data_IF_182352325172
#
_entry.id   IF_182352325172
#
_cell.length_a   1.000
_cell.length_b   1.000
_cell.length_c   1.000
_cell.angle_alpha   90.00
_cell.angle_beta   90.00
_cell.angle_gamma   90.00
#
_symmetry.space_group_name_H-M   'P 1'
#
loop_
_entity.id
_entity.type
_entity.pdbx_description
1 polymer ?
#
# COMPACT_ATOMS: atom_id res chain seq x y z
N UNK A 1 -20.14 -9.57 14.33
CA UNK A 1 -19.93 -10.27 13.01
C UNK A 1 -18.64 -11.32 12.27
N UNK A 2 -19.08 -12.51 11.95
CA UNK A 2 -17.92 -13.37 11.72
C UNK A 2 -17.21 -13.03 10.51
N UNK A 3 -16.18 -12.39 9.80
CA UNK A 3 -15.48 -12.07 8.77
C UNK A 3 -14.84 -13.09 8.21
N UNK A 4 -14.52 -12.91 6.87
CA UNK A 4 -13.45 -13.29 6.04
C UNK A 4 -12.47 -12.54 5.09
N UNK A 5 -11.27 -12.36 5.14
CA UNK A 5 -10.52 -11.61 4.19
C UNK A 5 -10.29 -12.26 3.69
N UNK A 6 -10.20 -12.05 2.26
CA UNK A 6 -9.63 -13.02 1.19
C UNK A 6 -9.05 -12.16 0.40
N UNK A 7 -8.39 -12.65 -0.59
CA UNK A 7 -7.22 -12.08 -1.97
C UNK A 7 -6.03 -11.26 -1.42
N UNK A 8 -5.59 -11.71 -0.43
CA UNK A 8 -4.34 -10.76 0.18
C UNK A 8 -3.19 -11.78 0.15
N UNK A 9 -2.13 -11.71 0.35
CA UNK A 9 -0.61 -12.85 0.64
C UNK A 9 -0.95 -13.32 2.07
N UNK A 10 -2.21 -12.68 2.80
CA UNK A 10 -2.04 -12.79 4.52
C UNK A 10 -1.45 -12.20 5.55
N UNK A 11 -1.77 -12.36 6.67
CA UNK A 11 -0.49 -12.08 7.52
C UNK A 11 -0.08 -12.80 8.59
N UNK A 12 0.60 -12.54 8.97
CA UNK A 12 1.61 -10.99 9.44
C UNK A 12 1.93 -10.33 8.12
N UNK A 13 1.97 -8.76 7.95
CA UNK A 13 2.69 -7.77 6.58
C UNK A 13 3.91 -8.25 6.30
N UNK A 14 4.12 -8.92 5.20
CA UNK A 14 5.43 -8.74 5.29
C UNK A 14 5.71 -8.62 3.26
N UNK A 15 4.91 -7.62 2.66
CA UNK A 15 5.03 -7.86 1.28
C UNK A 15 4.59 -6.40 0.73
N UNK A 16 3.46 -5.52 1.11
CA UNK A 16 2.71 -4.57 0.14
C UNK A 16 1.71 -4.27 0.88
N UNK A 17 0.93 -3.08 0.84
CA UNK A 17 -0.01 -1.96 1.38
C UNK A 17 -1.27 -3.61 1.09
N UNK A 18 -1.68 -4.25 0.72
CA UNK A 18 -2.58 -5.17 0.90
C UNK A 18 -2.30 -5.87 2.21
N UNK A 19 -1.45 -6.39 2.63
CA UNK A 19 -1.00 -6.90 3.72
C UNK A 19 -1.45 -6.08 5.16
N UNK A 20 -0.78 -5.16 4.68
CA UNK A 20 -0.49 -4.13 5.59
C UNK A 20 -1.94 -3.82 6.19
N UNK A 21 -2.72 -3.47 5.31
CA UNK A 21 -4.13 -3.28 5.33
C UNK A 21 -5.04 -4.18 6.44
N UNK A 22 -4.53 -5.39 5.54
CA UNK A 22 -5.61 -6.59 6.22
C UNK A 22 -5.64 -6.83 7.52
N UNK A 23 -4.01 -6.95 8.28
CA UNK A 23 -3.11 -6.87 9.53
C UNK A 23 -3.90 -5.73 10.32
N UNK A 24 -3.74 -4.74 9.91
CA UNK A 24 -4.16 -3.49 10.57
C UNK A 24 -6.10 -3.64 10.34
N UNK A 25 -6.71 -3.49 10.08
CA UNK A 25 -8.00 -3.90 9.62
C UNK A 25 -8.83 -5.31 10.70
N UNK A 26 -7.74 -6.37 10.42
CA UNK A 26 -8.28 -7.08 11.51
C UNK A 26 -8.31 -7.61 12.58
N UNK A 27 -7.09 -7.22 12.86
CA UNK A 27 -6.64 -6.87 14.44
C UNK A 27 -7.66 -6.08 14.88
N UNK A 28 -7.62 -5.01 14.53
CA UNK A 28 -8.73 -3.86 15.19
C UNK A 28 -9.97 -4.55 15.20
N UNK A 29 -10.75 -4.99 14.36
CA UNK A 29 -12.04 -5.50 14.50
C UNK A 29 -11.88 -6.71 15.67
N UNK A 30 -11.01 -7.76 15.26
CA UNK A 30 -10.93 -8.57 16.06
C UNK A 30 -10.64 -8.08 17.79
N UNK A 31 -9.91 -7.20 18.22
CA UNK A 31 -9.86 -6.42 19.18
C UNK A 31 -11.60 -5.75 19.61
N UNK A 32 -12.06 -5.57 19.00
CA UNK A 32 -13.60 -5.37 19.00
C UNK A 32 -14.87 -5.92 19.24
N UNK A 33 -14.31 -7.38 19.33
CA UNK A 33 -15.27 -8.62 19.87
C UNK A 33 -15.30 -9.30 18.45
N UNK A 34 -15.22 -9.00 16.99
CA UNK A 34 -15.72 -9.49 15.65
C UNK A 34 -14.62 -11.00 15.50
N UNK A 35 -15.77 -12.35 14.88
CA UNK A 35 -15.09 -13.31 14.79
C UNK A 35 -14.24 -13.07 13.52
N UNK A 36 -12.62 -12.79 12.74
CA UNK A 36 -11.86 -12.69 12.04
C UNK A 36 -11.17 -13.65 11.67
N UNK A 37 -11.24 -13.79 10.50
CA UNK A 37 -10.30 -15.03 9.53
C UNK A 37 -9.70 -14.55 8.62
N UNK A 38 -8.33 -14.16 8.22
CA UNK A 38 -7.68 -13.97 6.80
C UNK A 38 -6.99 -15.05 6.55
N UNK A 39 -7.18 -15.26 5.54
CA UNK A 39 -6.74 -16.05 4.39
C UNK A 39 -5.54 -15.56 3.72
N UNK A 40 -4.73 -16.88 4.20
CA UNK A 40 -2.90 -17.05 3.38
C UNK A 40 -2.64 -17.59 2.66
N UNK A 41 -1.19 -17.39 1.96
CA UNK A 41 -0.82 -18.10 0.80
C UNK A 41 0.53 -18.80 1.27
N UNK A 42 0.72 -19.57 1.32
CA UNK A 42 1.60 -21.13 2.03
C UNK A 42 3.29 -20.69 1.56
N UNK A 43 3.28 -19.90 0.35
CA UNK A 43 4.99 -19.47 0.09
C UNK A 43 5.20 -17.89 0.20
N UNK A 44 4.22 -17.13 0.86
CA UNK A 44 4.06 -16.27 1.28
C UNK A 44 4.85 -15.97 3.05
N UNK A 45 3.46 -16.79 3.62
CA UNK A 45 3.29 -17.17 5.48
C UNK A 45 4.19 -17.63 5.54
N UNK A 46 4.94 -17.40 6.43
CA UNK A 46 6.08 -18.36 7.69
C UNK A 46 5.76 -18.00 8.75
N UNK A 47 4.44 -17.43 9.02
CA UNK A 47 4.55 -17.47 10.58
C UNK A 47 3.27 -19.08 10.71
N UNK A 48 4.00 -19.76 11.26
CA UNK A 48 2.90 -21.08 12.03
C UNK A 48 1.75 -21.28 12.71
N UNK A 49 1.73 -20.33 13.54
CA UNK A 49 0.50 -19.84 14.42
C UNK A 49 -0.79 -19.86 13.71
N UNK A 50 -1.64 -20.45 14.57
CA UNK A 50 -3.05 -20.66 13.45
C UNK A 50 -4.04 -19.27 13.92
N UNK A 51 -3.51 -18.44 14.83
CA UNK A 51 -4.35 -17.27 15.48
C UNK A 51 -3.20 -15.99 15.47
N UNK A 52 -3.11 -15.10 15.00
CA UNK A 52 -2.70 -13.62 15.14
C UNK A 52 -3.08 -12.11 15.55
N UNK A 53 -2.23 -11.90 16.94
CA UNK A 53 -3.29 -10.78 17.69
C UNK A 53 -4.81 -11.33 18.03
N UNK A 54 -5.13 -11.95 18.05
CA UNK A 54 -7.14 -12.42 17.80
C UNK A 54 -7.54 -12.89 16.49
N UNK A 55 -6.73 -12.79 15.67
CA UNK A 55 -7.52 -13.21 14.40
C UNK A 55 -7.13 -14.68 13.76
N UNK A 56 -7.75 -15.31 13.47
CA UNK A 56 -7.37 -16.79 12.65
C UNK A 56 -7.29 -16.31 11.56
N UNK A 57 -6.05 -17.67 11.36
CA UNK A 57 -5.18 -17.71 9.96
C UNK A 57 -5.45 -18.90 9.20
N UNK A 58 -5.82 -19.05 7.94
CA UNK A 58 -5.93 -20.23 7.05
C UNK A 58 -5.04 -19.77 6.28
N UNK A 59 -4.13 -21.04 5.86
CA UNK A 59 -2.78 -20.92 5.24
C UNK A 59 -3.42 -22.09 4.19
N UNK A 60 -3.45 -21.22 2.65
CA UNK A 60 -3.86 -22.01 1.76
C UNK A 60 -2.64 -22.14 0.66
N UNK A 61 -2.58 -23.28 0.16
CA UNK A 61 -1.70 -23.37 -1.28
C UNK A 61 -1.98 -22.52 -2.49
N UNK A 62 -0.93 -22.58 -3.19
CA UNK A 62 -0.91 -20.74 -4.12
C UNK A 62 -0.40 -21.42 -5.16
N UNK A 63 -0.63 -21.72 -6.66
CA UNK A 63 0.13 -21.75 -8.08
C UNK A 63 1.64 -20.42 -8.28
N UNK A 64 2.60 -20.77 -7.46
CA UNK A 64 3.18 -19.27 -7.26
C UNK A 64 4.04 -19.02 -8.66
N UNK A 65 3.12 -18.65 -9.45
CA UNK A 65 3.52 -18.03 -10.77
C UNK A 65 3.20 -16.28 -10.81
N UNK A 66 3.34 -15.51 -11.75
CA UNK A 66 3.10 -14.12 -11.77
C UNK A 66 1.68 -14.00 -12.28
N UNK A 67 0.99 -14.97 -12.95
CA UNK A 67 -0.09 -14.74 -13.26
C UNK A 67 -1.24 -15.75 -12.20
N UNK A 68 -1.10 -16.57 -11.59
CA UNK A 68 -1.78 -17.55 -11.12
C UNK A 68 -1.63 -17.56 -9.85
N UNK A 69 -0.81 -17.00 -9.01
CA UNK A 69 -0.84 -16.83 -7.56
C UNK A 69 -2.07 -16.54 -7.25
N UNK A 70 -2.64 -15.21 -7.61
CA UNK A 70 -3.38 -14.25 -6.47
C UNK A 70 -4.86 -14.98 -6.94
N UNK A 71 -4.87 -15.61 -8.39
CA UNK A 71 -5.98 -16.52 -8.82
C UNK A 71 -6.55 -17.64 -8.19
N UNK A 72 -5.62 -18.48 -8.18
CA UNK A 72 -5.73 -19.46 -7.82
C UNK A 72 -6.01 -19.96 -5.97
N UNK A 73 -5.25 -18.74 -5.91
CA UNK A 73 -5.46 -18.58 -4.07
C UNK A 73 -6.95 -18.52 -3.49
N UNK A 74 -7.06 -17.23 -3.94
CA UNK A 74 -8.64 -16.53 -4.29
C UNK A 74 -9.42 -17.62 -4.29
N UNK A 75 -9.51 -18.66 -5.24
CA UNK A 75 -10.25 -19.99 -5.34
C UNK A 75 -10.30 -20.70 -4.86
N UNK A 76 -9.52 -21.23 -3.65
CA UNK A 76 -9.40 -21.93 -3.06
C UNK A 76 -9.89 -21.09 -1.92
N UNK A 77 -9.70 -19.97 -1.62
CA UNK A 77 -10.27 -19.70 -0.11
C UNK A 77 -12.12 -19.44 -0.01
N UNK A 78 -11.99 -18.76 -1.31
CA UNK A 78 -13.80 -18.91 -1.40
C UNK A 78 -14.52 -19.86 -1.21
N UNK A 79 -14.10 -21.36 -1.76
CA UNK A 79 -14.26 -22.69 -1.84
C UNK A 79 -14.25 -22.92 -0.17
N UNK A 80 -13.20 -23.07 0.39
CA UNK A 80 -12.77 -23.31 1.90
C UNK A 80 -13.66 -22.56 2.89
N UNK A 81 -14.00 -20.92 2.50
CA UNK A 81 -15.00 -20.59 3.11
C UNK A 81 -16.22 -20.67 3.57
N UNK A 82 -16.64 -21.60 2.22
CA UNK A 82 -18.84 -21.76 1.87
C UNK A 82 -18.89 -23.01 3.52
N UNK A 83 -18.07 -23.79 3.90
CA UNK A 83 -19.08 -25.07 5.13
C UNK A 83 -19.00 -23.73 6.68
N UNK A 84 -17.88 -23.18 6.58
CA UNK A 84 -17.55 -21.90 7.84
C UNK A 84 -18.56 -20.67 7.82
N UNK A 85 -19.72 -20.78 6.89
CA UNK A 85 -20.94 -19.62 7.38
C UNK A 85 -20.15 -18.57 7.66
N UNK A 86 -19.48 -17.49 7.33
CA UNK A 86 -19.37 -15.92 7.38
C UNK A 86 -20.99 -15.57 7.57
N UNK A 87 -20.87 -14.61 7.57
CA UNK A 87 -21.45 -13.43 8.02
C UNK A 87 -21.62 -11.96 7.22
N UNK A 88 -20.14 -11.75 6.65
CA UNK A 88 -19.71 -11.12 5.60
C UNK A 88 -18.08 -11.05 4.66
N UNK A 89 -18.11 -11.36 3.35
CA UNK A 89 -16.39 -11.38 3.34
C UNK A 89 -16.12 -10.52 2.85
N UNK A 90 -15.02 -9.41 2.56
CA UNK A 90 -13.65 -8.80 1.99
C UNK A 90 -13.01 -9.33 1.43
N UNK A 91 -13.39 -9.27 0.18
CA UNK A 91 -12.15 -9.58 -0.85
C UNK A 91 -11.48 -8.63 -1.15
N UNK A 92 -10.38 -8.57 -1.14
CA UNK A 92 -9.45 -7.75 -1.71
C UNK A 92 -8.77 -7.97 -3.20
N UNK A 93 -8.50 -6.80 -4.17
CA UNK A 93 -7.78 -6.12 -5.67
C UNK A 93 -9.03 -6.77 -6.99
N UNK A 94 -9.09 -6.10 -7.55
CA UNK A 94 -10.41 -5.96 -8.48
C UNK A 94 -10.16 -7.46 -9.23
N UNK A 95 -8.90 -8.01 -9.24
CA UNK A 95 -8.89 -9.09 -10.31
C UNK A 95 -9.47 -10.32 -9.49
N UNK A 96 -9.80 -10.46 -8.31
CA UNK A 96 -10.72 -11.41 -7.42
C UNK A 96 -11.78 -10.97 -8.30
N UNK A 97 -12.51 -10.31 -8.59
CA UNK A 97 -13.99 -10.08 -8.77
C UNK A 97 -15.02 -10.91 -9.00
N UNK A 98 -14.37 -11.98 -10.15
CA UNK A 98 -14.98 -12.84 -10.47
C UNK A 98 -15.34 -14.15 -9.10
N UNK A 99 -14.29 -14.25 -8.10
CA UNK A 99 -15.02 -15.19 -7.38
C UNK A 99 -15.71 -14.93 -5.87
N UNK A 100 -16.34 -13.26 -6.21
CA UNK A 100 -16.91 -12.95 -5.83
C UNK A 100 -18.40 -13.70 -5.82
N UNK A 101 -18.63 -14.41 -6.94
CA UNK A 101 -19.97 -14.82 -6.95
C UNK A 101 -19.99 -16.56 -5.96
N UNK A 102 -19.05 -17.12 -5.87
CA UNK A 102 -19.36 -18.11 -4.89
C UNK A 102 -19.88 -17.79 -3.43
N UNK A 103 -19.28 -16.68 -3.22
CA UNK A 103 -19.98 -16.64 -1.34
C UNK A 103 -21.22 -15.70 -1.80
N UNK A 104 -21.58 -15.26 -2.75
CA UNK A 104 -22.86 -14.42 -2.98
C UNK A 104 -23.70 -15.58 -3.10
N UNK A 105 -24.10 -16.45 -4.33
CA UNK A 105 -24.79 -17.81 -4.85
C UNK A 105 -25.16 -18.30 -3.13
N UNK A 106 -23.93 -18.52 -2.36
CA UNK A 106 -23.90 -19.02 -0.81
C UNK A 106 -24.35 -18.27 0.23
N UNK A 107 -25.24 -17.28 -0.22
CA UNK A 107 -25.77 -16.25 0.59
C UNK A 107 -25.01 -15.52 1.94
N UNK A 108 -23.59 -15.21 1.73
CA UNK A 108 -22.20 -14.51 2.13
C UNK A 108 -22.52 -13.09 1.59
N UNK A 109 -22.76 -12.05 2.12
CA UNK A 109 -22.83 -10.73 1.29
C UNK A 109 -20.68 -10.92 0.94
N UNK A 110 -20.52 -9.82 -0.17
CA UNK A 110 -19.28 -9.67 0.10
C UNK A 110 -19.50 -7.91 -0.25
N UNK A 111 -18.24 -6.98 0.40
CA UNK A 111 -17.34 -5.78 -0.25
C UNK A 111 -16.28 -6.53 -1.02
N UNK A 112 -15.88 -6.15 -2.03
CA UNK A 112 -14.40 -5.92 -2.37
C UNK A 112 -14.03 -4.52 -2.42
N UNK A 113 -12.92 -4.40 -2.21
CA UNK A 113 -12.27 -3.53 -2.40
C UNK A 113 -11.30 -3.95 -3.19
N UNK A 114 -11.21 -2.27 -4.40
CA UNK A 114 -10.72 -2.91 -5.90
C UNK A 114 -9.25 -2.32 -6.03
N UNK A 115 -8.83 -1.37 -5.04
CA UNK A 115 -7.53 -0.89 -4.73
C UNK A 115 -7.10 -0.04 -5.79
N UNK A 116 -6.36 0.96 -7.01
CA UNK A 116 -6.39 1.45 -7.68
C UNK A 116 -6.61 0.37 -9.39
N UNK A 117 -6.13 1.49 -9.99
CA UNK A 117 -6.45 0.67 -11.53
C UNK A 117 -5.22 0.19 -12.06
N UNK A 118 -5.08 -0.93 -11.47
CA UNK A 118 -4.23 -2.04 -11.48
C UNK A 118 -3.82 -1.97 -13.22
N UNK A 119 -4.53 -2.06 -14.21
CA UNK A 119 -4.52 -2.60 -15.46
C UNK A 119 -3.25 -1.47 -16.25
N UNK A 120 -3.14 0.03 -15.68
CA UNK A 120 -2.20 0.96 -16.02
C UNK A 120 -1.39 0.49 -15.76
N UNK A 121 -0.62 -0.43 -14.75
CA UNK A 121 0.51 -0.47 -14.29
C UNK A 121 1.44 -1.06 -16.12
N UNK A 122 2.59 -0.46 -15.85
CA UNK A 122 3.48 -1.25 -17.42
C UNK A 122 3.94 -2.57 -17.12
N UNK A 123 3.88 -3.57 -15.98
CA UNK A 123 4.30 -4.83 -15.95
C UNK A 123 3.48 -5.85 -16.86
N UNK A 124 2.43 -5.34 -16.89
CA UNK A 124 0.89 -5.66 -17.33
C UNK A 124 0.87 -5.76 -19.30
N UNK A 125 0.94 -6.78 -20.31
CA UNK A 125 1.30 -6.93 -21.18
C UNK A 125 -0.95 -7.30 -21.47
N UNK A 126 -1.05 -7.05 -22.78
CA UNK A 126 -2.11 -7.15 -23.66
C UNK A 126 -3.05 -7.89 -22.89
N UNK A 127 -2.78 -9.32 -23.02
CA UNK A 127 -3.89 -10.45 -21.94
C UNK A 127 -3.87 -9.90 -20.46
N UNK A 128 -2.89 -9.47 -19.87
CA UNK A 128 -3.44 -8.73 -18.72
C UNK A 128 -4.26 -7.89 -18.42
N UNK A 129 -3.93 -6.68 -19.07
CA UNK A 129 -4.95 -5.29 -19.31
C UNK A 129 -6.28 -6.23 -19.67
N UNK A 130 -6.48 -6.88 -20.34
CA UNK A 130 -7.63 -7.20 -20.94
C UNK A 130 -8.47 -8.04 -19.85
N UNK A 131 -8.06 -8.51 -18.75
CA UNK A 131 -8.49 -9.48 -17.58
C UNK A 131 -8.58 -8.41 -16.77
N UNK A 132 -7.71 -7.90 -16.44
CA UNK A 132 -8.51 -6.53 -15.24
C UNK A 132 -9.30 -5.19 -15.90
N UNK A 133 -9.32 -5.36 -16.99
CA UNK A 133 -10.49 -4.53 -17.81
C UNK A 133 -12.01 -5.34 -17.79
N UNK A 134 -12.17 -6.43 -17.47
CA UNK A 134 -13.30 -7.30 -17.50
C UNK A 134 -13.20 -7.91 -15.65
N UNK A 135 -12.67 -7.73 -15.16
CA UNK A 135 -11.96 -7.69 -13.72
C UNK A 135 -12.87 -6.76 -13.06
N UNK A 136 -12.46 -5.40 -13.56
CA UNK A 136 -12.83 -4.09 -13.23
C UNK A 136 -14.62 -4.30 -13.80
N UNK A 137 -15.26 -4.66 -14.84
CA UNK A 137 -16.58 -4.72 -14.91
C UNK A 137 -17.28 -5.59 -14.00
N UNK A 138 -16.49 -6.70 -14.17
CA UNK A 138 -17.05 -7.71 -13.22
C UNK A 138 -17.20 -7.12 -11.53
N UNK A 139 -16.30 -6.56 -10.96
CA UNK A 139 -16.58 -5.83 -9.87
C UNK A 139 -18.33 -5.04 -10.10
N UNK A 140 -18.24 -4.59 -10.97
CA UNK A 140 -19.68 -3.89 -10.85
C UNK A 140 -20.82 -4.21 -10.60
N UNK A 141 -20.49 -5.73 -11.00
CA UNK A 141 -21.98 -6.25 -10.89
C UNK A 141 -22.18 -7.76 -9.99
N UNK A 142 -21.08 -8.42 -9.37
CA UNK A 142 -21.09 -9.44 -8.40
C UNK A 142 -20.95 -8.94 -7.09
N UNK A 143 -20.18 -8.05 -6.46
CA UNK A 143 -20.44 -7.69 -5.06
C UNK A 143 -21.71 -7.30 -4.62
N UNK A 144 -21.96 -7.03 -3.20
CA UNK A 144 -22.94 -6.20 -3.20
C UNK A 144 -22.41 -4.81 -2.88
N UNK A 145 -21.15 -4.71 -2.62
CA UNK A 145 -20.46 -3.14 -2.59
C UNK A 145 -18.87 -3.04 -3.26
N UNK A 146 -18.90 -2.36 -3.76
CA UNK A 146 -17.29 -1.60 -4.15
C UNK A 146 -16.83 -1.08 -3.17
N UNK A 147 -15.47 -0.97 -2.48
CA UNK A 147 -14.92 -0.07 -1.88
C UNK A 147 -13.85 0.48 -2.60
N UNK A 148 -13.51 1.52 -3.11
CA UNK A 148 -12.46 2.20 -3.37
C UNK A 148 -11.71 3.05 -2.28
N UNK A 149 -10.47 3.11 -2.53
CA UNK A 149 -9.55 3.48 -1.74
C UNK A 149 -9.25 5.23 -1.71
N UNK A 150 -9.07 5.60 -2.74
CA UNK A 150 -9.17 6.90 -2.95
C UNK A 150 -10.69 7.89 -4.01
N UNK A 151 -10.88 8.79 -3.74
CA UNK A 151 -11.88 9.83 -4.81
C UNK A 151 -11.55 9.88 -6.56
N UNK A 152 -10.65 10.20 -6.79
CA UNK A 152 -10.34 9.20 -8.12
C UNK A 152 -10.41 7.99 -8.11
N UNK A 153 -10.13 7.07 -7.81
CA UNK A 153 -10.68 5.85 -8.25
C UNK A 153 -12.37 5.60 -8.34
N UNK A 154 -13.02 6.12 -6.91
CA UNK A 154 -14.43 6.02 -7.04
C UNK A 154 -15.01 7.29 -8.25
N UNK A 155 -14.37 8.01 -8.53
CA UNK A 155 -14.93 8.65 -9.46
C UNK A 155 -14.68 8.37 -11.10
N UNK A 156 -13.63 7.60 -11.08
CA UNK A 156 -13.29 6.47 -11.98
C UNK A 156 -14.54 5.85 -12.24
N UNK A 157 -14.76 4.75 -11.28
CA UNK A 157 -15.57 3.76 -11.34
C UNK A 157 -17.14 4.34 -11.74
N UNK A 158 -17.34 5.44 -11.43
CA UNK A 158 -18.56 6.11 -11.61
C UNK A 158 -18.73 6.99 -13.17
N UNK A 159 -17.67 7.18 -13.38
CA UNK A 159 -17.38 8.11 -14.95
C UNK A 159 -17.56 6.46 -15.74
N UNK A 160 -16.52 5.51 -15.75
CA UNK A 160 -16.13 4.51 -16.72
C UNK A 160 -17.41 3.35 -16.55
N UNK A 161 -18.24 3.20 -15.26
CA UNK A 161 -19.36 2.16 -15.51
C UNK A 161 -20.54 2.22 -14.97
N UNK A 162 -20.68 3.91 -14.45
CA UNK A 162 -21.81 4.40 -14.44
C UNK A 162 -22.41 3.99 -12.68
N UNK A 163 -21.41 3.38 -11.98
CA UNK A 163 -21.53 2.76 -10.62
C UNK A 163 -20.80 3.90 -9.77
N UNK A 164 -22.30 3.68 -8.23
CA UNK A 164 -21.08 4.01 -7.17
C UNK A 164 -20.03 3.37 -6.35
N UNK A 165 -18.67 3.56 -5.86
CA UNK A 165 -19.03 2.86 -4.23
C UNK A 165 -18.42 3.44 -3.36
N UNK A 166 -18.31 2.92 -2.12
CA UNK A 166 -18.42 3.47 -1.05
C UNK A 166 -16.63 3.68 -1.14
N UNK A 167 -16.39 5.10 -0.36
CA UNK A 167 -14.27 5.49 -0.73
C UNK A 167 -14.75 5.59 1.13
N UNK A 168 -12.97 4.32 0.85
CA UNK A 168 -12.22 4.09 2.60
C UNK A 168 -11.36 3.85 2.32
N UNK A 169 -10.87 5.22 2.49
CA UNK A 169 -8.36 5.34 2.39
C UNK A 169 -7.77 3.92 3.26
N UNK A 170 -7.15 3.94 2.71
CA UNK A 170 -5.88 3.17 4.02
C UNK A 170 -5.60 4.19 4.96
N UNK A 171 -5.46 3.48 6.43
CA UNK A 171 -4.86 4.06 7.38
C UNK A 171 -2.59 4.23 7.37
N UNK A 172 -2.91 4.80 8.17
CA UNK A 172 -0.96 4.86 8.88
C UNK A 172 -1.00 5.14 10.24
N UNK A 173 0.16 4.49 10.70
CA UNK A 173 0.52 4.12 11.88
C UNK A 173 1.15 5.93 12.02
N UNK A 174 0.81 6.54 12.78
CA UNK A 174 1.58 7.70 13.13
C UNK A 174 2.40 8.08 14.31
N UNK A 175 2.62 6.47 14.66
CA UNK A 175 3.53 6.76 15.75
C UNK A 175 4.98 6.98 15.44
N UNK A 176 5.89 7.52 16.32
CA UNK A 176 7.46 7.78 15.71
C UNK A 176 8.18 6.24 16.49
N UNK A 177 8.67 6.03 15.72
CA UNK A 177 9.75 4.60 16.41
C UNK A 177 10.92 6.18 16.81
N UNK A 178 11.50 5.40 18.26
CA UNK A 178 12.21 6.64 18.96
C UNK A 178 13.68 6.03 18.60
N UNK A 179 13.76 4.71 18.64
CA UNK A 179 15.06 3.76 18.72
C UNK A 179 15.67 4.24 17.13
N UNK A 180 16.98 3.96 16.89
CA UNK A 180 17.72 4.12 15.49
C UNK A 180 19.00 2.86 15.28
N UNK A 181 18.62 1.73 15.88
CA UNK A 181 18.92 0.52 15.35
C UNK A 181 19.33 0.20 14.27
N UNK A 182 18.39 0.90 12.92
CA UNK A 182 18.52 0.12 11.56
C UNK A 182 19.22 1.59 11.40
N UNK A 183 19.53 3.05 11.76
CA UNK A 183 20.32 3.77 11.12
C UNK A 183 21.84 3.62 11.21
N UNK A 184 22.20 2.97 12.75
CA UNK A 184 23.60 2.65 12.84
C UNK A 184 24.09 1.85 12.09
N UNK A 185 23.23 0.20 12.08
CA UNK A 185 23.15 -0.44 11.11
C UNK A 185 23.61 -0.25 9.74
N UNK A 186 23.24 0.88 9.11
CA UNK A 186 23.25 1.49 8.07
C UNK A 186 24.34 2.54 7.55
N UNK A 187 24.89 3.01 9.13
CA UNK A 187 25.95 4.10 8.91
C UNK A 187 25.43 5.20 9.08
N UNK A 188 24.32 5.66 9.00
CA UNK A 188 23.37 6.86 8.33
C UNK A 188 23.04 7.20 9.42
N UNK A 189 22.86 8.73 9.87
CA UNK A 189 22.32 9.30 11.17
C UNK A 189 21.42 9.87 11.39
N UNK A 190 20.12 10.30 12.28
CA UNK A 190 19.20 10.85 11.96
C UNK A 190 18.89 12.00 11.40
N UNK A 191 17.29 12.48 10.42
CA UNK A 191 17.92 13.39 10.07
C UNK A 191 18.49 13.97 9.01
N UNK A 192 19.63 13.07 8.62
CA UNK A 192 20.30 12.95 7.87
C UNK A 192 20.38 12.38 6.49
N UNK A 193 19.41 12.02 6.09
CA UNK A 193 19.16 11.48 4.42
C UNK A 193 18.07 11.37 4.29
N UNK A 194 18.16 11.70 3.06
CA UNK A 194 16.62 11.31 1.97
C UNK A 194 16.65 9.79 1.75
N UNK A 195 14.51 9.41 2.09
CA UNK A 195 14.46 8.30 2.19
C UNK A 195 13.48 8.10 0.46
N UNK A 196 13.80 7.10 0.31
CA UNK A 196 12.61 6.89 -0.76
C UNK A 196 12.63 5.36 -0.57
N UNK A 197 11.35 4.78 -0.02
CA UNK A 197 10.72 3.22 -0.32
C UNK A 197 9.69 3.18 -1.31
N UNK A 198 9.62 2.19 -2.21
CA UNK A 198 9.06 1.18 -3.02
C UNK A 198 9.16 -0.15 -3.42
N UNK A 199 8.42 -0.37 -4.14
CA UNK A 199 8.83 -1.83 -4.96
C UNK A 199 9.60 -1.19 -6.17
N UNK A 200 10.51 -1.74 -6.52
CA UNK A 200 11.66 -1.37 -7.29
C UNK A 200 10.98 -2.22 -8.82
N UNK A 201 10.00 -1.53 -9.08
CA UNK A 201 8.90 -1.48 -10.43
C UNK A 201 9.33 -0.70 -11.50
N UNK A 202 9.36 -0.12 -12.40
CA UNK A 202 9.51 1.38 -13.35
C UNK A 202 8.47 2.13 -13.19
N UNK A 203 6.91 1.90 -12.89
CA UNK A 203 6.49 2.79 -12.44
C UNK A 203 6.03 3.41 -11.31
N UNK A 204 7.27 3.03 -10.68
CA UNK A 204 7.66 3.81 -9.16
C UNK A 204 8.50 4.77 -9.19
N UNK A 205 9.74 4.86 -10.34
CA UNK A 205 10.57 5.90 -10.69
C UNK A 205 11.54 5.79 -10.09
N UNK A 206 12.12 4.79 -9.34
CA UNK A 206 13.39 4.97 -8.44
C UNK A 206 14.36 5.77 -9.49
N UNK A 207 14.83 5.12 -10.86
CA UNK A 207 15.16 5.47 -11.33
C UNK A 207 15.45 7.23 -11.74
N UNK A 208 14.40 7.73 -11.61
CA UNK A 208 13.71 9.48 -12.00
C UNK A 208 13.93 10.14 -10.92
N UNK A 209 13.85 9.63 -8.94
CA UNK A 209 14.24 9.84 -8.34
C UNK A 209 16.24 10.18 -8.12
N UNK A 210 16.39 8.69 -8.51
CA UNK A 210 18.53 8.55 -8.52
C UNK A 210 19.10 10.22 -9.39
N UNK A 211 18.44 9.99 -10.60
CA UNK A 211 19.20 11.07 -11.63
C UNK A 211 18.32 12.15 -11.09
N UNK A 212 17.65 12.35 -10.51
CA UNK A 212 17.53 14.07 -9.88
C UNK A 212 18.14 14.36 -8.72
N UNK A 213 18.55 13.19 -7.88
CA UNK A 213 19.63 13.21 -6.39
C UNK A 213 21.10 13.70 -7.11
N UNK A 214 21.18 13.28 -8.30
CA UNK A 214 22.89 13.40 -8.23
C UNK A 214 23.17 14.52 -8.47
N UNK A 215 22.40 15.03 -9.36
CA UNK A 215 22.50 16.64 -9.26
C UNK A 215 22.71 17.55 -7.70
N UNK A 216 22.20 17.25 -6.88
CA UNK A 216 22.18 17.63 -5.45
C UNK A 216 23.71 18.17 -4.84
N UNK A 217 23.43 18.91 -4.04
CA UNK A 217 24.96 19.33 -3.48
C UNK A 217 24.31 19.18 -2.22
N UNK A 218 24.87 18.11 -1.28
CA UNK A 218 24.43 17.62 0.21
C UNK A 218 25.25 16.75 0.15
N UNK A 219 25.50 16.83 1.73
CA UNK A 219 26.28 15.23 2.23
C UNK A 219 25.24 14.02 2.73
N UNK A 220 23.88 14.41 2.79
CA UNK A 220 22.95 13.93 3.06
C UNK A 220 22.80 12.56 1.90
N UNK A 221 22.77 10.84 2.39
CA UNK A 221 22.63 10.01 1.57
C UNK A 221 21.06 9.96 1.25
N UNK A 222 21.23 9.21 -0.17
CA UNK A 222 19.51 8.56 -0.88
C UNK A 222 19.68 7.29 -0.43
N UNK A 223 18.57 6.97 0.06
CA UNK A 223 18.31 5.09 0.76
C UNK A 223 17.22 5.02 -0.34
N UNK A 224 17.22 4.18 -0.90
CA UNK A 224 16.37 3.58 -2.06
C UNK A 224 16.21 2.11 -1.47
N UNK A 225 15.16 2.22 -0.44
CA UNK A 225 14.62 1.36 0.22
C UNK A 225 13.58 0.11 -0.25
N UNK A 226 13.87 -0.97 -1.10
CA UNK A 226 13.03 -1.96 -1.66
C UNK A 226 13.44 -2.84 -2.50
N UNK A 227 12.89 -3.62 -2.55
CA UNK A 227 12.96 -5.46 -4.02
C UNK A 227 11.74 -5.54 -4.53
N UNK A 228 11.90 -6.08 -6.14
CA UNK A 228 10.76 -6.42 -6.35
C UNK A 228 11.31 -8.18 -7.30
N UNK A 229 10.60 -8.74 -6.96
CA UNK A 229 11.23 -10.40 -6.90
C UNK A 229 11.25 -10.81 -8.69
N UNK A 230 10.78 -9.85 -9.59
CA UNK A 230 10.64 -9.94 -11.01
C UNK A 230 10.69 -8.50 -12.21
N UNK A 231 12.12 -7.65 -11.24
CA UNK A 231 12.24 -6.75 -11.85
C UNK A 231 13.47 -6.96 -11.81
N UNK A 232 14.55 -8.04 -11.72
CA UNK A 232 15.90 -8.05 -11.84
C UNK A 232 16.81 -6.65 -12.50
N UNK A 233 16.23 -6.97 -13.80
CA UNK A 233 16.93 -6.15 -14.39
C UNK A 233 16.98 -4.77 -14.45
N UNK A 234 15.87 -4.19 -13.90
CA UNK A 234 15.61 -3.02 -13.59
C UNK A 234 16.78 -2.41 -12.46
N UNK A 235 16.06 -3.28 -11.38
CA UNK A 235 17.17 -3.37 -10.07
C UNK A 235 18.31 -3.18 -10.22
N UNK A 236 19.16 -4.00 -11.02
CA UNK A 236 20.43 -3.73 -11.50
C UNK A 236 20.87 -2.58 -12.65
N UNK A 237 19.88 -1.91 -13.31
CA UNK A 237 20.16 -0.74 -13.69
C UNK A 237 19.97 0.33 -12.67
N UNK A 238 19.20 0.85 -11.71
CA UNK A 238 19.79 1.51 -10.69
C UNK A 238 20.54 1.17 -9.71
N UNK A 239 21.54 0.00 -9.13
CA UNK A 239 22.13 0.04 -8.90
C UNK A 239 23.89 0.34 -9.51
N UNK A 240 23.43 0.26 -10.89
CA UNK A 240 24.42 0.97 -11.75
C UNK A 240 24.90 2.67 -11.79
N UNK A 241 24.04 3.05 -11.14
CA UNK A 241 24.62 4.97 -10.51
C UNK A 241 25.69 4.81 -10.30
N UNK A 242 26.69 5.85 -10.60
CA UNK A 242 27.82 5.99 -9.79
C UNK A 242 28.41 6.64 -8.63
N UNK A 243 27.07 7.78 -8.06
CA UNK A 243 26.74 8.65 -6.96
C UNK A 243 26.87 7.32 -5.70
N UNK A 244 28.01 7.75 -4.71
CA UNK A 244 28.57 6.89 -3.64
C UNK A 244 27.84 6.92 -3.05
N UNK A 245 26.59 8.45 -2.64
CA UNK A 245 25.76 8.47 -1.79
C UNK A 245 24.81 8.41 -1.91
N UNK A 246 24.20 7.20 -2.74
CA UNK A 246 23.30 6.84 -3.46
C UNK A 246 23.11 5.10 -2.82
N UNK A 247 22.57 4.79 -1.94
CA UNK A 247 22.50 3.74 -0.88
C UNK A 247 21.60 2.05 -1.12
N UNK A 248 21.42 0.94 -1.33
CA UNK A 248 19.88 0.06 -1.04
C UNK A 248 20.25 -0.42 -0.53
N UNK A 249 19.62 -0.74 0.99
CA UNK A 249 19.20 -1.37 1.98
C UNK A 249 18.75 -2.52 1.34
N UNK A 250 18.04 -2.82 0.31
CA UNK A 250 17.30 -4.03 -0.10
C UNK A 250 15.55 -3.84 0.62
N UNK A 251 14.59 -4.72 0.47
CA UNK A 251 13.67 -4.55 1.15
C UNK A 251 13.54 -4.17 2.79
N UNK A 252 13.14 -3.33 3.26
CA UNK A 252 12.87 -3.31 5.29
C UNK A 252 11.16 -3.15 5.47
N UNK A 253 11.22 -3.88 6.80
CA UNK A 253 9.54 -3.88 6.92
C UNK A 253 9.81 -4.04 8.35
N UNK A 254 8.34 -3.96 9.27
CA UNK A 254 8.57 -3.68 10.39
C UNK A 254 9.06 -2.62 11.38
N UNK A 255 9.70 -2.70 12.65
CA UNK A 255 9.93 -1.50 13.29
C UNK A 255 11.22 -1.12 12.49
N UNK A 256 12.14 -1.60 11.95
CA UNK A 256 13.37 -1.01 10.97
C UNK A 256 13.00 -0.36 10.05
N UNK A 257 11.49 -0.58 9.42
CA UNK A 257 11.15 0.40 8.25
C UNK A 257 10.57 1.23 8.89
N UNK A 258 9.84 1.63 10.10
CA UNK A 258 9.23 2.79 10.84
C UNK A 258 10.32 3.30 11.46
N UNK A 259 11.39 3.20 11.75
CA UNK A 259 12.52 4.01 12.24
C UNK A 259 12.84 4.49 11.11
N UNK A 260 13.27 4.25 9.84
CA UNK A 260 13.61 5.04 8.90
C UNK A 260 12.87 6.10 8.66
N UNK A 261 11.69 5.83 8.25
CA UNK A 261 10.49 6.86 7.95
C UNK A 261 10.42 8.02 9.39
N UNK A 262 10.06 7.44 10.73
CA UNK A 262 10.95 8.27 11.10
C UNK A 262 11.94 9.03 11.67
N UNK A 263 13.21 8.78 10.86
CA UNK A 263 13.96 9.88 10.81
C UNK A 263 14.67 10.28 9.62
N UNK A 264 13.78 9.96 8.31
CA UNK A 264 14.50 10.58 7.44
C UNK A 264 14.48 12.37 7.67
N UNK A 265 15.36 12.55 6.74
CA UNK A 265 14.84 14.31 6.70
C UNK A 265 14.11 14.72 5.69
N UNK A 266 14.07 13.99 4.55
CA UNK A 266 12.85 14.47 3.42
C UNK A 266 12.25 12.88 2.87
N UNK A 267 11.35 12.59 2.43
CA UNK A 267 11.11 11.33 1.81
C UNK A 267 10.72 11.82 0.57
N UNK A 268 11.10 10.93 -0.43
CA UNK A 268 10.61 10.98 -1.73
C UNK A 268 9.44 9.93 -2.39
N UNK A 269 8.46 10.42 -2.47
CA UNK A 269 7.60 8.89 -2.95
C UNK A 269 7.31 9.84 -4.72
N UNK A 270 7.73 8.79 -5.34
CA UNK A 270 7.50 8.37 -6.93
C UNK A 270 6.44 7.86 -7.73
N UNK A 271 5.56 7.23 -6.63
CA UNK A 271 4.94 6.06 -7.67
C UNK A 271 4.00 6.78 -8.46
N UNK A 272 3.87 6.29 -9.61
CA UNK A 272 2.38 6.88 -10.42
C UNK A 272 1.37 6.28 -10.82
N UNK A 273 0.89 5.06 -9.97
CA UNK A 273 0.16 4.05 -9.99
C UNK A 273 -0.19 3.57 -8.95
N UNK A 274 -1.55 3.77 -8.36
CA UNK A 274 -2.34 3.41 -7.48
C UNK A 274 -3.32 4.35 -6.88
N UNK A 275 -4.16 3.81 -5.74
CA UNK A 275 -5.46 4.83 -5.46
C UNK A 275 -4.11 5.64 -4.20
N UNK A 276 -4.75 5.25 -3.34
CA UNK A 276 -4.01 6.23 -1.59
C UNK A 276 -2.82 4.98 -1.21
N UNK A 277 -1.92 5.42 -1.22
CA UNK A 277 -0.34 4.74 -1.37
C UNK A 277 -0.19 4.87 0.36
N UNK A 278 0.27 3.65 1.19
CA UNK A 278 0.17 3.63 2.14
C UNK A 278 1.50 4.00 2.97
N UNK A 279 2.86 3.77 2.32
CA UNK A 279 4.01 3.86 2.44
C UNK A 279 3.83 5.85 2.42
N UNK A 280 3.33 6.56 1.64
CA UNK A 280 3.05 8.01 1.34
C UNK A 280 2.64 8.51 2.81
N UNK A 281 1.01 8.03 2.93
CA UNK A 281 0.52 8.65 4.11
C UNK A 281 1.48 8.06 5.32
N UNK A 282 2.27 6.74 6.21
CA UNK A 282 2.93 6.49 7.04
C UNK A 282 4.00 7.23 7.11
N UNK A 283 4.55 7.90 5.71
CA UNK A 283 5.13 9.16 6.02
C UNK A 283 5.23 10.32 6.41
N UNK A 284 3.98 10.60 6.01
CA UNK A 284 3.29 11.67 6.48
C UNK A 284 3.02 11.52 7.98
N UNK A 285 2.57 10.76 8.31
CA UNK A 285 2.44 10.38 9.59
C UNK A 285 3.59 10.14 10.59
N UNK A 286 4.81 9.51 10.35
CA UNK A 286 6.31 9.98 10.81
C UNK A 286 6.40 11.24 10.90
N UNK A 287 5.57 12.19 10.27
CA UNK A 287 6.32 13.64 9.90
C UNK A 287 7.41 14.07 8.91
N UNK A 288 7.42 13.46 7.99
CA UNK A 288 8.39 13.80 7.01
C UNK A 288 8.56 15.00 6.27
N UNK A 289 8.62 15.84 5.76
CA UNK A 289 8.66 16.49 4.74
C UNK A 289 8.74 15.81 3.45
N UNK A 290 7.36 16.13 2.81
CA UNK A 290 7.47 14.56 1.69
C UNK A 290 6.91 15.65 0.34
N UNK A 291 8.07 14.91 -0.56
CA UNK A 291 8.14 15.32 -2.13
C UNK A 291 7.84 14.25 -2.89
N UNK A 292 6.75 14.66 -3.76
CA UNK A 292 5.84 13.44 -3.92
C UNK A 292 5.61 13.61 -5.40
N UNK A 293 5.41 12.85 -6.63
CA UNK A 293 4.85 12.71 -7.77
C UNK A 293 3.76 13.35 -8.16
N UNK A 294 3.70 14.37 -8.98
CA UNK A 294 2.11 14.84 -9.08
C UNK A 294 1.29 13.99 -10.21
N UNK A 295 0.11 13.30 -9.07
CA UNK A 295 -0.49 12.14 -9.21
C UNK A 295 -2.16 12.90 -8.88
N UNK A 296 -3.19 13.13 -9.81
CA UNK A 296 -4.48 12.78 -8.93
C UNK A 296 -4.69 12.49 -7.51
N UNK A 297 -3.69 11.12 -7.56
CA UNK A 297 -4.12 10.67 -6.42
C UNK A 297 -3.21 10.88 -4.98
N UNK A 298 -1.92 11.35 -5.25
CA UNK A 298 -0.90 11.81 -4.94
C UNK A 298 -1.25 13.10 -4.07
N UNK A 299 -1.98 13.95 -5.07
CA UNK A 299 -2.71 15.28 -5.06
C UNK A 299 -3.82 14.90 -3.84
N UNK A 300 -4.61 14.25 -3.56
CA UNK A 300 -5.37 13.76 -2.93
C UNK A 300 -4.83 13.49 -1.52
N UNK A 301 -4.18 12.87 -1.50
CA UNK A 301 -3.37 12.03 -0.26
C UNK A 301 -2.80 13.11 0.46
N UNK A 302 -2.15 13.69 -0.38
CA UNK A 302 -1.27 15.21 0.06
C UNK A 302 -1.64 16.09 0.31
N UNK A 303 -2.34 16.92 -0.31
CA UNK A 303 -3.14 18.25 -0.46
C UNK A 303 -2.15 19.35 -0.24
N UNK A 304 -1.82 20.15 0.59
CA UNK A 304 -1.21 21.44 0.10
C UNK A 304 0.05 21.50 1.54
N UNK A 305 -0.07 19.84 2.49
CA UNK A 305 1.22 19.34 3.22
C UNK A 305 2.40 18.98 2.32
N UNK A 306 2.48 18.93 0.91
CA UNK A 306 3.98 18.40 0.75
C UNK A 306 4.27 19.38 -0.52
N UNK A 307 5.34 19.05 -1.08
CA UNK A 307 6.01 19.59 -2.47
C UNK A 307 5.59 18.42 -3.60
N UNK A 308 5.18 19.21 -5.23
CA UNK A 308 4.75 18.60 -6.02
C UNK A 308 6.13 18.07 -7.05
N UNK A 309 6.32 17.00 -7.99
CA UNK A 309 7.25 17.02 -9.23
C UNK A 309 6.78 16.56 -10.01
N UNK A 310 6.79 16.41 -11.82
CA UNK A 310 6.45 15.77 -12.38
C UNK A 310 7.57 15.60 -12.94
N UNK A 311 8.74 16.00 -12.85
CA UNK A 311 10.40 15.15 -13.73
C UNK A 311 11.40 15.72 -12.71
N UNK A 312 12.63 14.83 -13.10
CA UNK A 312 13.76 14.88 -12.32
C UNK A 312 14.44 16.74 -11.60
N UNK A 313 14.30 17.46 -13.13
CA UNK A 313 14.41 18.50 -13.06
C UNK A 313 14.28 19.59 -11.71
N UNK A 314 12.66 18.97 -11.24
CA UNK A 314 11.64 19.68 -10.64
C UNK A 314 11.93 18.72 -8.84
N UNK A 315 11.98 17.19 -9.40
CA UNK A 315 12.84 16.99 -8.24
C UNK A 315 14.14 17.56 -7.41
N UNK A 316 15.20 17.34 -8.34
CA UNK A 316 16.47 18.17 -8.09
C UNK A 316 16.16 19.23 -7.15
N UNK A 317 15.32 20.42 -8.34
CA UNK A 317 15.25 21.77 -7.18
C UNK A 317 14.59 21.45 -5.52
N UNK A 318 13.60 20.89 -6.03
CA UNK A 318 12.67 20.88 -4.32
C UNK A 318 13.97 20.02 -3.52
N UNK A 319 14.62 19.06 -4.10
CA UNK A 319 15.78 18.68 -3.08
C UNK A 319 16.59 19.57 -2.85
N UNK A 320 16.96 20.44 -3.42
CA UNK A 320 18.39 21.20 -2.96
C UNK A 320 17.53 22.58 -1.94
N UNK A 321 16.33 22.67 -2.57
CA UNK A 321 15.48 23.33 -1.69
C UNK A 321 15.35 23.27 -0.46
N UNK A 322 14.77 22.08 -0.13
CA UNK A 322 14.94 21.35 1.23
C UNK A 322 16.30 21.68 1.63
N UNK A 323 17.53 21.19 1.37
CA UNK A 323 18.68 21.06 1.70
C UNK A 323 19.06 22.67 2.15
N UNK A 324 19.00 23.99 1.58
CA UNK A 324 19.39 24.95 1.78
C UNK A 324 18.06 25.56 2.70
N UNK A 325 16.97 25.17 2.91
CA UNK A 325 16.01 26.06 3.85
C UNK A 325 15.57 24.90 4.92
N UNK A 326 16.27 24.39 5.79
CA UNK A 326 15.44 23.32 7.04
C UNK A 326 14.74 24.07 7.75
N UNK A 327 14.02 25.40 7.71
CA UNK A 327 12.74 25.79 8.42
C UNK A 327 11.75 25.34 7.23
N UNK A 328 11.55 25.40 5.39
CA UNK A 328 10.83 24.74 5.00
C UNK A 328 10.53 23.22 5.66
N UNK A 329 11.63 22.97 5.83
CA UNK A 329 11.28 21.04 5.67
C UNK A 329 10.92 21.20 7.43
N UNK A 330 10.84 22.09 8.23
CA UNK A 330 10.54 22.00 9.57
C UNK A 330 8.41 22.24 9.11
N UNK A 331 8.29 22.98 8.62
CA UNK A 331 7.20 23.73 8.33
C UNK A 331 6.10 22.12 7.46
N UNK A 332 7.03 22.06 6.86
CA UNK A 332 5.85 20.71 5.75
C UNK A 332 5.89 19.55 6.60
N UNK A 333 7.02 19.15 7.42
CA UNK A 333 6.77 18.00 8.45
C UNK A 333 5.49 17.66 9.67
N UNK A 334 5.51 19.01 9.90
CA UNK A 334 4.58 19.93 11.14
C UNK A 334 2.96 19.52 9.89
N UNK A 335 2.47 20.01 8.93
CA UNK A 335 1.47 19.83 7.66
C UNK A 335 1.40 18.79 7.62
N UNK A 336 2.47 17.78 7.00
CA UNK A 336 1.77 16.29 6.65
C UNK A 336 1.59 15.77 7.62
N UNK A 337 1.92 15.45 8.86
CA UNK A 337 1.68 14.73 9.91
C UNK A 337 0.65 15.16 10.73
N UNK A 338 -0.32 16.84 10.58
CA UNK A 338 -1.11 17.06 10.98
C UNK A 338 -2.29 16.59 9.85
N UNK A 339 -2.13 16.55 8.53
CA UNK A 339 -2.93 15.87 7.84
C UNK A 339 -3.24 14.14 7.76
N UNK A 340 -2.00 13.73 8.30
CA UNK A 340 -2.33 12.33 8.25
C UNK A 340 -2.87 11.70 9.48
N UNK A 341 -2.87 12.81 10.75
CA UNK A 341 -3.42 12.19 11.46
C UNK A 341 -5.23 12.43 11.65
N UNK A 342 -5.16 13.54 10.95
CA UNK A 342 -7.11 13.87 10.22
C UNK A 342 -7.43 13.22 9.62
N UNK A 343 -6.81 12.23 8.53
CA UNK A 343 -7.73 12.06 7.90
C UNK A 343 -7.23 10.27 7.30
N UNK A 344 -6.16 9.80 7.85
CA UNK A 344 -5.55 8.51 7.38
C UNK A 344 -5.35 7.69 9.04
N UNK A 345 -6.36 8.02 9.94
CA UNK A 345 -6.47 7.02 11.37
C UNK A 345 -6.60 5.36 11.20
N UNK A 346 -6.03 4.85 11.09
CA UNK A 346 -6.57 3.10 11.61
C UNK A 346 -7.86 3.10 11.95
N UNK A 347 -7.87 4.01 12.93
CA UNK A 347 -9.06 3.60 13.99
C UNK A 347 -9.97 4.00 13.39
N UNK A 348 -10.16 5.14 12.79
CA UNK A 348 -11.13 5.63 11.65
C UNK A 348 -11.51 5.16 10.65
N UNK A 349 -10.51 4.69 9.88
CA UNK A 349 -10.37 3.54 8.89
C UNK A 349 -11.01 2.28 9.36
N UNK A 350 -10.92 1.58 10.44
CA UNK A 350 -11.38 0.35 10.99
C UNK A 350 -13.17 1.07 11.23
N UNK A 351 -13.52 1.70 11.63
CA UNK A 351 -14.85 2.11 12.11
C UNK A 351 -15.70 2.14 10.82
N UNK A 352 -15.17 3.01 9.72
CA UNK A 352 -15.78 3.02 8.28
C UNK A 352 -16.24 1.80 7.76
N UNK A 353 -14.79 0.73 7.52
CA UNK A 353 -15.27 -1.10 7.61
C UNK A 353 -16.28 -1.41 8.03
N UNK A 354 -16.34 -1.00 9.38
CA UNK A 354 -17.00 -2.10 10.40
C UNK A 354 -18.68 -1.50 10.11
N UNK A 355 -18.84 -0.12 10.21
CA UNK A 355 -20.26 0.20 9.79
C UNK A 355 -20.50 -0.36 8.65
N UNK A 356 -19.85 -0.25 7.38
CA UNK A 356 -20.17 -0.71 6.17
C UNK A 356 -20.01 -2.35 6.40
N UNK A 357 -19.25 -3.30 6.99
CA UNK A 357 -19.36 -4.83 6.37
C UNK A 357 -20.91 -4.89 7.99
N UNK A 358 -21.13 -4.22 9.00
CA UNK A 358 -22.13 -4.57 9.72
C UNK A 358 -23.07 -4.55 8.98
N UNK A 359 -23.61 -2.83 7.90
CA UNK A 359 -25.18 -2.57 7.40
C UNK A 359 -24.84 -4.03 6.44
N UNK A 360 -23.93 -4.63 5.81
CA UNK A 360 -24.25 -6.05 4.73
C UNK A 360 -24.77 -7.08 5.53
N UNK A 361 -24.17 -7.15 7.13
CA UNK A 361 -24.82 -8.42 7.44
C UNK A 361 -26.49 -8.45 7.93
N UNK A 362 -27.11 -7.48 8.11
CA UNK A 362 -28.17 -7.23 8.25
C UNK A 362 -29.11 -6.44 7.16
#
# INVERSE_FOLDING_TARGET
MKLAILGTRGIPANYGGFETFAEELSTRLAARGHDVTVYGRSNNIRYEGKEYRGVKLVILPTIGTKHLDTVSHTFLSVVHAIPRRFDVALICNAANAIFAVIPRITGTPVALNVDGIERKRRKWGLAGRTYYRVSEYLATLIPNVIVTDAAVIKEYYRKEYGVSSQMIAYGAECDRQLTTEIQDRLGVKPREYVLYVSRLEPENNAHLVIKAYESVRTDKPLLIVGDAPYAHEYIASLKATRDARVHFPGALYGVSYRELQSHAYVYVHATEVGGTHPALIEAMGAGNCVLVFDTPENREVVGDSGLFFSRPEELSRLLQLAVDDPGLVKDFRVKARARALANYSWDAIADEYERLLEGLCG
#
